data_IF_286081942489
#
_entry.id   IF_286081942489
#
_cell.length_a   1.000
_cell.length_b   1.000
_cell.length_c   1.000
_cell.angle_alpha   90.00
_cell.angle_beta   90.00
_cell.angle_gamma   90.00
#
_symmetry.space_group_name_H-M   'P 1'
#
loop_
_entity.id
_entity.type
_entity.pdbx_description
1 polymer ?
#
# COMPACT_ATOMS: atom_id res chain seq x y z
N UNK A 1 -3.99 -14.34 16.26
CA UNK A 1 -4.59 -13.94 14.67
C UNK A 1 -3.70 -13.08 13.40
N UNK A 2 -2.89 -14.49 12.82
CA UNK A 2 -1.76 -14.29 12.39
C UNK A 2 -2.22 -14.67 10.56
N UNK A 3 -3.60 -14.61 9.92
CA UNK A 3 -4.07 -14.81 9.24
C UNK A 3 -4.67 -13.91 8.12
N UNK A 4 -4.54 -12.74 8.71
CA UNK A 4 -5.22 -11.57 7.86
C UNK A 4 -4.24 -10.85 7.10
N UNK A 5 -2.72 -11.01 7.42
CA UNK A 5 -1.72 -10.35 6.22
C UNK A 5 -1.82 -10.76 4.81
N UNK A 6 -1.76 -12.22 5.01
CA UNK A 6 -2.05 -13.26 3.66
C UNK A 6 -3.21 -12.80 2.37
N UNK A 7 -4.17 -12.72 3.34
CA UNK A 7 -5.00 -12.33 2.40
C UNK A 7 -5.71 -10.85 2.27
N UNK A 8 -4.91 -9.93 2.81
CA UNK A 8 -4.87 -8.54 2.12
C UNK A 8 -3.73 -8.44 0.80
N UNK A 9 -2.23 -9.10 1.52
CA UNK A 9 -1.65 -9.34 0.32
C UNK A 9 -2.00 -9.44 -1.04
N UNK A 10 -2.41 -10.66 -0.98
CA UNK A 10 -3.34 -11.09 -2.59
C UNK A 10 -4.22 -10.07 -3.37
N UNK A 11 -4.92 -9.36 -2.13
CA UNK A 11 -6.18 -8.41 -3.10
C UNK A 11 -5.11 -7.07 -2.49
N UNK A 12 -4.29 -7.04 -2.76
CA UNK A 12 -3.34 -5.47 -2.58
C UNK A 12 -2.99 -5.33 -3.96
N UNK A 13 -3.58 -3.93 -4.76
CA UNK A 13 -3.15 -3.65 -6.10
C UNK A 13 -2.11 -2.84 -5.41
N UNK A 14 -0.90 -2.77 -6.49
CA UNK A 14 -0.08 -2.09 -7.01
C UNK A 14 0.00 -0.62 -7.07
N UNK A 15 0.69 0.37 -6.24
CA UNK A 15 -0.04 1.77 -6.15
C UNK A 15 1.53 2.68 -6.36
N UNK A 16 1.14 3.74 -6.60
CA UNK A 16 2.52 4.86 -6.40
C UNK A 16 1.87 5.62 -5.25
N UNK A 17 2.18 5.81 -4.11
CA UNK A 17 2.29 6.70 -2.92
C UNK A 17 3.48 7.54 -2.71
N UNK A 18 2.75 8.47 -2.99
CA UNK A 18 4.11 10.06 -2.95
C UNK A 18 5.20 10.11 -4.19
N UNK A 19 4.68 8.88 -5.60
CA UNK A 19 5.77 9.28 -6.63
C UNK A 19 6.52 8.11 -6.29
N UNK A 20 6.36 7.14 -4.61
CA UNK A 20 7.27 5.94 -4.56
C UNK A 20 6.69 4.74 -4.89
N UNK A 21 7.29 3.56 -4.82
CA UNK A 21 6.45 2.32 -5.24
C UNK A 21 5.77 2.19 -3.73
N UNK A 22 4.91 1.08 -4.13
CA UNK A 22 3.64 0.74 -3.30
C UNK A 22 3.09 -0.42 -3.06
N UNK A 23 2.06 -0.37 -2.48
CA UNK A 23 0.61 -1.67 -2.89
C UNK A 23 -0.37 -0.88 -1.71
N UNK A 24 -1.66 -0.88 -2.51
CA UNK A 24 -2.78 -0.41 -1.62
C UNK A 24 -4.11 -1.42 -1.34
N UNK A 25 -4.52 -1.97 -0.62
CA UNK A 25 -5.80 -2.30 -0.39
C UNK A 25 -6.96 -1.49 -0.52
N UNK A 26 -8.05 -1.66 -1.46
CA UNK A 26 -8.79 -0.86 -1.45
C UNK A 26 -9.88 -1.78 -1.85
N UNK A 27 -10.44 -2.51 -1.27
CA UNK A 27 -11.85 -3.54 -1.73
C UNK A 27 -12.88 -2.66 -1.98
N UNK A 28 -13.64 -2.03 -3.18
CA UNK A 28 -14.31 -1.48 -3.46
C UNK A 28 -13.94 0.02 -4.23
N UNK A 29 -12.58 0.19 -3.95
CA UNK A 29 -12.21 1.18 -4.09
C UNK A 29 -11.87 2.51 -3.82
N UNK A 30 -12.10 1.92 -1.68
CA UNK A 30 -11.57 3.00 -1.06
C UNK A 30 -10.31 2.22 -0.31
N UNK A 31 -9.05 3.04 -0.33
CA UNK A 31 -8.61 2.66 0.02
C UNK A 31 -8.26 2.29 1.83
N UNK A 32 -8.00 1.10 2.22
CA UNK A 32 -8.37 0.37 4.05
C UNK A 32 -6.65 0.12 4.33
N UNK A 33 -5.42 0.22 3.63
CA UNK A 33 -4.52 -0.23 3.88
C UNK A 33 -3.67 -0.02 2.64
N UNK A 34 -2.89 1.15 3.05
CA UNK A 34 -1.51 1.11 2.13
C UNK A 34 -0.19 0.48 2.74
N UNK A 35 0.44 0.05 1.88
CA UNK A 35 1.89 -0.86 1.75
C UNK A 35 2.64 0.04 1.31
N UNK A 36 3.60 1.14 2.04
CA UNK A 36 4.81 2.30 1.70
C UNK A 36 6.00 1.06 1.27
N UNK A 37 6.97 1.11 0.51
CA UNK A 37 7.97 0.69 0.17
C UNK A 37 9.15 1.93 0.55
N UNK A 38 10.06 1.82 1.57
CA UNK A 38 11.40 2.39 1.75
C UNK A 38 12.29 1.79 0.74
N UNK A 39 12.53 2.29 -0.51
CA UNK A 39 13.82 2.09 -1.51
C UNK A 39 14.93 2.51 -1.14
N UNK A 40 16.22 1.61 -0.89
CA UNK A 40 17.32 1.89 -0.98
C UNK A 40 18.67 1.02 -1.13
N UNK A 41 19.26 1.96 -2.71
CA UNK A 41 20.36 1.19 -3.63
C UNK A 41 19.54 0.03 -4.45
N UNK A 42 18.42 0.53 -5.00
CA UNK A 42 17.82 -0.77 -5.50
C UNK A 42 16.74 -1.79 -4.82
N UNK A 43 16.51 -1.66 -3.85
CA UNK A 43 16.33 -2.62 -2.91
C UNK A 43 15.39 -1.78 -1.53
N UNK A 44 14.39 -2.92 -1.50
CA UNK A 44 13.10 -2.76 -0.26
C UNK A 44 13.92 -2.86 0.99
N UNK A 45 14.80 -1.47 1.18
CA UNK A 45 14.77 -1.96 3.19
C UNK A 45 13.34 -1.53 3.90
N UNK A 46 12.54 -1.18 4.11
CA UNK A 46 11.44 -1.36 4.93
C UNK A 46 9.95 -1.21 4.00
N UNK A 47 9.13 -1.70 4.66
CA UNK A 47 7.49 -1.93 4.36
C UNK A 47 6.76 -1.27 5.45
N UNK A 48 6.49 -0.32 5.19
CA UNK A 48 5.56 0.30 6.01
C UNK A 48 4.02 -0.03 6.03
N UNK A 49 3.36 -0.13 6.87
CA UNK A 49 1.66 -0.21 6.73
C UNK A 49 1.03 0.78 7.73
N UNK A 50 0.47 1.26 6.85
CA UNK A 50 -0.63 2.54 6.96
C UNK A 50 -2.56 2.46 6.86
N UNK A 51 -3.24 2.40 8.09
CA UNK A 51 -4.52 1.95 7.67
C UNK A 51 -5.60 2.93 8.20
N UNK A 52 -4.71 4.10 9.09
CA UNK A 52 -4.99 5.50 9.28
C UNK A 52 -5.94 5.63 8.34
N UNK A 53 -7.73 5.90 7.76
CA UNK A 53 -7.95 6.83 7.03
C UNK A 53 -7.73 8.37 7.16
N UNK A 54 -7.34 8.52 7.88
CA UNK A 54 -7.47 10.43 7.89
C UNK A 54 -5.89 10.53 7.27
N UNK A 55 -4.66 9.62 7.37
CA UNK A 55 -3.63 9.84 6.71
C UNK A 55 -3.78 9.24 5.16
N UNK A 56 -4.46 8.34 5.45
CA UNK A 56 -4.77 7.45 4.12
C UNK A 56 -4.87 8.96 2.71
N UNK A 57 -6.40 9.97 3.22
CA UNK A 57 -6.95 10.50 2.29
C UNK A 57 -5.79 12.32 2.13
N UNK A 58 -4.67 11.67 2.77
CA UNK A 58 -3.32 12.99 2.45
C UNK A 58 -2.50 12.32 1.45
N UNK A 59 -2.35 11.32 1.37
CA UNK A 59 -1.13 10.73 0.17
C UNK A 59 -2.05 10.44 -1.05
N UNK A 60 -0.98 10.84 -1.93
CA UNK A 60 -1.39 10.89 -3.40
C UNK A 60 -1.21 9.68 -3.92
N UNK A 61 -1.71 8.82 -4.07
CA UNK A 61 -2.30 7.16 -4.17
C UNK A 61 -2.34 7.31 -6.05
N UNK A 62 -1.88 6.46 -6.77
CA UNK A 62 -2.49 6.41 -8.28
C UNK A 62 -1.85 4.97 -8.28
N UNK A 63 -3.14 4.03 -8.17
CA UNK A 63 -3.47 2.54 -8.76
C UNK A 63 -2.57 2.31 -10.06
N UNK A 64 -1.67 1.15 -9.76
CA UNK A 64 -1.16 1.05 -11.23
C UNK A 64 -2.27 -0.02 -11.90
N UNK A 65 -3.13 -0.10 -12.81
CA UNK A 65 -3.79 -1.03 -13.45
C UNK A 65 -3.13 -1.48 -14.21
N UNK A 66 -2.80 -3.03 -14.00
CA UNK A 66 -2.16 -3.64 -14.73
C UNK A 66 -2.92 -4.76 -15.83
#
# INVERSE_FOLDING_TARGET
MAGTFSERARTAQLALIDGGPGAVWAPGGQPLVVFGFTMARGKIVAIDLLADPERLRQLDLAVIDT
#
